data_IF_719751575861
#
_entry.id   IF_719751575861
#
_cell.length_a   1.000
_cell.length_b   1.000
_cell.length_c   1.000
_cell.angle_alpha   90.00
_cell.angle_beta   90.00
_cell.angle_gamma   90.00
#
_symmetry.space_group_name_H-M   'P 1'
#
loop_
_entity.id
_entity.type
_entity.pdbx_description
1 polymer ?
#
# COMPACT_ATOMS: atom_id res chain seq x y z
N UNK A 1 -32.01 -33.16 -55.06
CA UNK A 1 -30.64 -32.94 -54.11
C UNK A 1 -31.36 -31.34 -53.68
N UNK A 2 -30.98 -31.40 -52.06
CA UNK A 2 -31.59 -30.22 -51.17
C UNK A 2 -32.97 -29.74 -50.71
N UNK A 3 -33.69 -30.91 -49.94
CA UNK A 3 -33.79 -30.83 -48.23
C UNK A 3 -34.10 -29.26 -48.07
N UNK A 4 -35.78 -29.32 -47.40
CA UNK A 4 -36.46 -28.81 -46.40
C UNK A 4 -36.01 -27.25 -45.63
N UNK A 5 -36.62 -26.68 -45.95
CA UNK A 5 -37.14 -25.52 -44.94
C UNK A 5 -38.76 -25.21 -44.82
N UNK A 6 -39.45 -26.69 -44.01
CA UNK A 6 -40.90 -26.28 -43.56
C UNK A 6 -40.58 -25.81 -42.55
N UNK A 7 -41.70 -24.70 -42.46
CA UNK A 7 -42.61 -24.62 -41.30
C UNK A 7 -42.80 -24.71 -39.67
N UNK A 8 -42.50 -23.45 -39.17
CA UNK A 8 -42.58 -23.55 -37.77
C UNK A 8 -42.79 -22.28 -37.03
N UNK A 9 -43.92 -21.96 -37.44
CA UNK A 9 -44.49 -20.66 -35.90
C UNK A 9 -44.76 -21.03 -34.90
N UNK A 10 -43.75 -20.78 -33.69
CA UNK A 10 -44.45 -20.84 -31.92
C UNK A 10 -43.61 -19.85 -31.43
N UNK A 11 -44.30 -19.32 -31.04
CA UNK A 11 -44.04 -18.28 -30.16
C UNK A 11 -43.07 -19.19 -28.41
N UNK A 12 -42.51 -18.13 -27.96
CA UNK A 12 -42.09 -18.37 -26.08
C UNK A 12 -42.03 -17.51 -25.56
N UNK A 13 -42.98 -16.43 -25.03
CA UNK A 13 -43.10 -16.25 -23.78
C UNK A 13 -41.76 -15.74 -22.91
N UNK A 14 -41.24 -14.51 -23.01
CA UNK A 14 -41.21 -13.97 -21.44
C UNK A 14 -39.70 -14.82 -20.24
N UNK A 15 -38.89 -13.68 -19.85
CA UNK A 15 -38.16 -14.27 -18.77
C UNK A 15 -38.05 -12.69 -18.36
N UNK A 16 -38.71 -12.04 -17.81
CA UNK A 16 -38.18 -11.24 -16.82
C UNK A 16 -38.21 -11.19 -15.72
N UNK A 17 -36.44 -11.57 -15.37
CA UNK A 17 -35.36 -10.86 -14.21
C UNK A 17 -35.06 -9.65 -14.35
N UNK A 18 -35.55 -9.45 -12.57
CA UNK A 18 -35.31 -8.47 -12.56
C UNK A 18 -33.26 -8.58 -11.85
N UNK A 19 -32.85 -8.13 -12.62
CA UNK A 19 -31.16 -8.38 -12.01
C UNK A 19 -29.95 -7.65 -12.37
N UNK A 20 -30.22 -6.47 -11.26
CA UNK A 20 -28.95 -5.55 -10.72
C UNK A 20 -27.82 -6.25 -11.65
N UNK A 21 -27.62 -5.44 -12.40
CA UNK A 21 -26.41 -5.20 -12.76
C UNK A 21 -25.43 -4.24 -12.06
N UNK A 22 -25.17 -4.85 -10.46
CA UNK A 22 -24.45 -4.27 -9.72
C UNK A 22 -22.87 -4.03 -10.59
N UNK A 23 -22.84 -2.61 -10.56
CA UNK A 23 -21.53 -2.35 -10.98
C UNK A 23 -20.73 -2.85 -10.12
N UNK A 24 -20.27 -3.98 -10.37
CA UNK A 24 -19.12 -4.79 -9.54
C UNK A 24 -18.16 -3.65 -9.33
N UNK A 25 -18.53 -3.07 -7.81
CA UNK A 25 -17.77 -2.32 -7.31
C UNK A 25 -16.47 -3.35 -6.82
N UNK A 26 -15.16 -3.04 -7.84
CA UNK A 26 -13.86 -3.49 -7.95
C UNK A 26 -13.18 -4.43 -6.79
N UNK A 27 -13.60 -5.42 -5.86
CA UNK A 27 -13.71 -5.99 -4.31
C UNK A 27 -11.67 -5.19 -4.18
N UNK A 28 -11.37 -4.46 -3.69
CA UNK A 28 -10.23 -3.73 -3.49
C UNK A 28 -9.46 -4.67 -2.66
N UNK A 29 -8.32 -5.84 -3.50
CA UNK A 29 -8.29 -6.78 -2.97
C UNK A 29 -6.85 -6.86 -2.24
N UNK A 30 -6.74 -6.78 -0.86
CA UNK A 30 -5.82 -7.07 -0.35
C UNK A 30 -4.74 -7.89 -0.25
N UNK A 31 -3.49 -7.50 -0.51
CA UNK A 31 -2.42 -8.89 -0.50
C UNK A 31 -1.85 -8.92 0.78
N UNK A 32 -1.12 -10.02 1.21
CA UNK A 32 -0.29 -10.13 2.20
C UNK A 32 0.73 -9.70 1.89
N UNK A 33 1.24 -8.87 3.07
CA UNK A 33 2.43 -8.17 3.19
C UNK A 33 2.96 -7.02 2.50
N UNK A 34 3.84 -6.48 1.87
CA UNK A 34 4.64 -5.29 0.85
C UNK A 34 4.72 -5.49 -0.20
N UNK A 35 4.63 -4.65 -0.97
CA UNK A 35 5.26 -4.64 -2.23
C UNK A 35 6.95 -4.93 -2.39
N UNK A 36 6.77 -5.83 -3.49
CA UNK A 36 8.48 -6.03 -4.01
C UNK A 36 9.42 -4.77 -4.15
N UNK A 37 8.90 -3.57 -4.21
CA UNK A 37 9.32 -2.83 -4.33
C UNK A 37 10.00 -1.78 -2.94
N UNK A 38 9.51 -2.22 -1.70
CA UNK A 38 9.69 -1.45 -0.70
C UNK A 38 10.35 -2.91 0.45
N UNK A 39 9.70 -4.20 0.37
CA UNK A 39 9.94 -4.65 1.15
C UNK A 39 11.65 -4.97 1.16
N UNK A 40 12.30 -5.33 2.28
CA UNK A 40 13.58 -5.08 2.69
C UNK A 40 14.61 -4.19 2.25
N UNK A 41 13.73 -3.38 2.30
CA UNK A 41 14.70 -1.83 1.75
C UNK A 41 14.45 -0.76 2.47
N UNK A 42 15.48 0.26 2.83
CA UNK A 42 15.29 1.55 3.33
C UNK A 42 15.26 2.62 2.43
N UNK A 43 14.56 3.83 2.87
CA UNK A 43 14.42 4.58 2.21
C UNK A 43 14.53 6.02 3.17
N UNK A 44 15.11 7.38 2.76
CA UNK A 44 14.89 8.53 3.68
C UNK A 44 15.04 9.36 2.88
N UNK A 45 14.35 10.37 3.36
CA UNK A 45 14.26 12.28 3.18
C UNK A 45 15.45 12.84 2.85
N UNK A 46 15.39 13.75 2.68
CA UNK A 46 16.67 14.44 2.17
C UNK A 46 17.04 15.28 3.83
N UNK A 47 18.00 15.23 4.40
CA UNK A 47 18.04 16.06 5.66
C UNK A 47 17.43 17.42 5.38
N UNK A 48 16.42 17.52 6.84
CA UNK A 48 15.57 18.86 7.09
C UNK A 48 16.48 20.16 7.62
N UNK A 49 17.65 19.68 8.17
CA UNK A 49 18.24 20.84 9.03
C UNK A 49 19.51 20.72 9.52
N UNK A 50 20.16 21.84 10.41
CA UNK A 50 21.54 21.57 10.36
C UNK A 50 21.89 20.09 11.44
N UNK A 51 20.64 20.12 12.44
CA UNK A 51 21.12 18.97 13.24
C UNK A 51 20.93 17.74 12.15
N UNK A 52 20.96 17.45 11.22
CA UNK A 52 20.90 16.20 9.79
C UNK A 52 19.84 15.41 10.61
N UNK A 53 18.47 15.70 11.13
CA UNK A 53 17.02 14.99 11.16
C UNK A 53 16.43 15.08 9.81
N UNK A 54 15.87 13.40 9.42
CA UNK A 54 14.62 13.12 8.31
C UNK A 54 14.10 12.03 8.72
N UNK A 55 13.23 12.01 7.78
CA UNK A 55 12.32 11.09 7.89
C UNK A 55 12.89 9.42 6.76
N UNK A 56 13.11 8.62 7.60
CA UNK A 56 12.72 7.03 6.85
C UNK A 56 11.83 5.94 6.53
N UNK A 57 11.71 5.07 6.19
CA UNK A 57 10.84 4.61 5.50
C UNK A 57 11.75 2.85 5.48
N UNK A 58 11.25 1.85 6.26
CA UNK A 58 11.76 0.52 6.11
C UNK A 58 10.22 -0.56 6.44
N UNK A 59 10.61 -1.75 5.83
CA UNK A 59 10.05 -2.39 6.12
C UNK A 59 9.70 -4.02 5.50
N UNK A 60 9.88 -5.15 6.10
CA UNK A 60 9.87 -6.78 5.65
C UNK A 60 8.70 -6.83 5.10
N UNK A 61 8.76 -8.28 4.73
CA UNK A 61 7.24 -9.24 4.26
C UNK A 61 6.22 -8.51 5.32
N UNK A 62 6.23 -9.05 6.72
CA UNK A 62 5.16 -8.57 7.26
C UNK A 62 5.44 -6.95 7.96
N UNK A 63 5.88 -6.37 8.35
CA UNK A 63 6.03 -4.87 8.89
C UNK A 63 6.47 -3.86 8.07
N UNK A 64 5.68 -2.67 8.41
CA UNK A 64 6.49 -1.76 7.90
C UNK A 64 6.43 -0.78 8.93
N UNK A 65 7.07 0.50 8.85
CA UNK A 65 7.56 2.12 9.28
C UNK A 65 7.63 3.15 8.79
N UNK A 66 7.74 4.23 9.14
CA UNK A 66 7.35 5.44 9.04
C UNK A 66 8.29 5.67 9.80
N UNK A 67 9.31 6.89 9.99
CA UNK A 67 9.39 7.06 11.66
C UNK A 67 10.26 8.60 11.18
N UNK A 68 10.28 9.78 12.06
CA UNK A 68 11.11 10.38 11.76
C UNK A 68 12.15 10.55 13.25
N UNK A 69 13.49 10.93 12.75
CA UNK A 69 14.67 10.63 13.14
C UNK A 69 14.37 11.01 15.26
N UNK A 70 13.74 11.90 15.57
CA UNK A 70 13.65 12.12 16.91
C UNK A 70 12.44 11.36 17.42
N UNK A 71 11.21 11.08 16.84
CA UNK A 71 10.15 10.34 17.54
C UNK A 71 10.28 8.87 17.56
N UNK A 72 9.40 8.53 18.18
CA UNK A 72 9.34 7.39 18.54
C UNK A 72 8.82 6.28 17.41
N UNK A 73 9.41 5.15 18.34
CA UNK A 73 9.06 4.25 16.96
C UNK A 73 7.51 3.04 16.82
N UNK A 74 7.25 3.52 15.63
CA UNK A 74 5.56 2.71 15.03
C UNK A 74 6.15 2.26 14.37
N UNK A 75 5.93 0.85 14.49
CA UNK A 75 6.08 0.02 13.55
C UNK A 75 4.75 -1.43 13.28
N UNK A 76 4.21 -1.06 12.21
CA UNK A 76 2.73 -1.81 11.91
C UNK A 76 2.94 -2.92 11.46
N UNK A 77 2.42 -4.14 11.87
CA UNK A 77 3.04 -5.71 11.97
C UNK A 77 1.68 -6.02 11.29
N UNK A 78 1.77 -7.19 10.61
CA UNK A 78 0.61 -8.06 9.78
C UNK A 78 -0.05 -7.22 8.54
N UNK A 79 0.76 -6.74 7.86
CA UNK A 79 1.13 -5.71 7.02
C UNK A 79 0.03 -6.02 5.54
N UNK A 80 -0.83 -5.98 4.98
CA UNK A 80 -1.07 -5.64 3.60
C UNK A 80 -1.66 -4.57 2.81
N UNK A 81 -1.65 -5.13 1.96
CA UNK A 81 -1.37 -3.98 0.98
C UNK A 81 -2.39 -3.71 -0.40
N UNK A 82 -3.09 -3.15 -1.17
CA UNK A 82 -3.69 -2.84 -1.91
C UNK A 82 -3.06 -1.59 -2.95
N UNK A 83 -3.16 -2.18 -3.99
CA UNK A 83 -3.30 -1.32 -5.06
C UNK A 83 -3.83 -0.33 -5.48
N UNK A 84 -3.49 1.04 -5.93
CA UNK A 84 -4.88 2.25 -5.93
C UNK A 84 -4.44 2.68 -7.29
N UNK A 85 -4.40 2.40 -8.27
CA UNK A 85 -3.07 3.14 -9.61
C UNK A 85 -2.12 3.05 -9.27
N UNK A 86 -1.08 4.01 -9.19
CA UNK A 86 0.10 4.24 -8.96
C UNK A 86 0.81 4.31 -7.67
N UNK A 87 -0.31 4.10 -6.74
CA UNK A 87 -0.01 4.38 -5.25
C UNK A 87 -0.46 2.77 -4.70
N UNK A 88 0.20 2.05 -3.70
CA UNK A 88 0.01 0.89 -2.79
C UNK A 88 -0.24 2.00 -1.27
N UNK A 89 -1.41 1.35 -1.16
CA UNK A 89 -2.56 1.79 0.42
C UNK A 89 -1.68 0.20 1.06
N UNK A 90 -0.87 0.32 2.41
CA UNK A 90 -0.33 -0.15 3.07
C UNK A 90 -1.15 -0.24 4.42
N UNK A 91 -2.20 -1.65 5.10
CA UNK A 91 -2.36 -1.11 5.77
C UNK A 91 -2.22 -2.39 7.04
N UNK A 92 -1.70 -1.87 8.08
CA UNK A 92 -1.09 -2.74 9.25
C UNK A 92 -1.79 -2.51 10.90
N UNK A 93 -1.45 -3.23 11.85
CA UNK A 93 -1.51 -3.46 13.21
C UNK A 93 -0.47 -2.67 14.20
N UNK A 94 -0.66 -1.69 14.62
CA UNK A 94 0.40 -1.15 15.98
C UNK A 94 -0.20 -1.54 17.08
N UNK A 95 0.44 -1.98 17.68
CA UNK A 95 0.32 -1.79 19.77
C UNK A 95 0.68 -0.60 20.28
N UNK A 96 -0.22 0.16 20.97
CA UNK A 96 0.72 1.29 21.22
C UNK A 96 0.62 0.28 22.98
N UNK A 97 1.70 1.71 23.94
CA UNK A 97 1.78 1.51 25.46
C UNK A 97 0.70 1.01 26.20
N UNK A 98 -0.33 1.43 26.02
CA UNK A 98 -1.64 0.28 26.63
C UNK A 98 -2.10 -0.60 25.94
N UNK A 99 -0.93 -1.51 25.43
CA UNK A 99 -1.70 -2.68 24.94
C UNK A 99 -3.00 -2.31 23.75
N UNK A 100 -3.50 -1.15 23.50
CA UNK A 100 -4.66 -1.10 22.52
C UNK A 100 -4.01 -1.26 21.07
N UNK A 101 -4.70 -1.72 20.38
CA UNK A 101 -4.04 -2.40 18.95
C UNK A 101 -5.27 -1.47 18.00
N UNK A 102 -4.31 -0.76 17.08
CA UNK A 102 -4.36 0.25 16.52
C UNK A 102 -4.36 -0.08 15.17
N UNK A 103 -5.48 0.13 14.11
CA UNK A 103 -5.48 -0.10 12.60
C UNK A 103 -4.16 1.19 12.28
N UNK A 104 -3.00 0.94 11.35
CA UNK A 104 -2.26 1.80 11.17
C UNK A 104 -2.54 1.76 9.32
N UNK A 105 -2.42 3.09 8.18
CA UNK A 105 -2.28 3.24 7.18
C UNK A 105 -0.81 3.78 6.77
N UNK A 106 -0.61 3.69 5.57
CA UNK A 106 0.51 3.94 4.79
C UNK A 106 0.37 4.18 3.13
N UNK A 107 1.15 5.03 2.91
CA UNK A 107 1.16 5.12 1.25
C UNK A 107 2.40 5.10 0.73
N UNK A 108 2.74 4.17 -0.68
CA UNK A 108 3.89 4.29 -1.36
C UNK A 108 3.42 4.09 -2.36
N UNK A 109 4.36 4.93 -3.53
CA UNK A 109 4.30 4.97 -4.80
C UNK A 109 5.66 5.00 -5.17
N UNK A 110 6.16 3.69 -6.17
CA UNK A 110 7.65 3.63 -6.59
C UNK A 110 7.33 4.72 -7.56
N UNK A 111 8.88 5.62 -7.27
CA UNK A 111 9.32 6.66 -8.12
C UNK A 111 10.14 5.74 -9.80
N UNK A 112 11.12 5.52 -9.17
CA UNK A 112 12.00 4.29 -9.38
C UNK A 112 12.85 3.41 -8.73
N UNK A 113 13.41 2.71 -9.46
CA UNK A 113 14.10 1.90 -7.85
C UNK A 113 15.38 2.49 -7.07
N UNK A 114 15.48 3.71 -6.95
CA UNK A 114 16.43 4.28 -5.92
C UNK A 114 15.41 5.11 -5.46
N UNK A 115 14.22 5.48 -5.75
CA UNK A 115 13.31 6.61 -5.00
C UNK A 115 11.92 6.22 -4.77
N UNK A 116 10.96 6.52 -3.72
CA UNK A 116 9.71 6.32 -3.59
C UNK A 116 9.13 7.35 -3.49
N UNK A 117 7.97 7.49 -3.27
CA UNK A 117 6.88 8.32 -2.24
C UNK A 117 6.05 8.26 -1.45
N UNK A 118 6.52 8.51 0.38
CA UNK A 118 5.92 7.65 0.97
C UNK A 118 5.29 8.35 2.27
N UNK A 119 4.26 8.22 2.60
CA UNK A 119 3.59 8.57 4.24
C UNK A 119 2.34 8.00 4.37
N UNK A 120 2.27 8.39 6.01
CA UNK A 120 1.45 8.49 6.87
C UNK A 120 -0.35 8.40 6.67
N UNK A 121 -1.02 7.53 7.03
CA UNK A 121 -2.19 7.93 6.95
C UNK A 121 -3.20 7.62 5.09
N UNK A 122 -4.42 7.24 5.44
CA UNK A 122 -5.22 6.80 4.03
C UNK A 122 -5.12 8.02 2.85
N UNK A 123 -4.62 9.08 3.58
CA UNK A 123 -4.83 10.25 2.64
C UNK A 123 -3.25 11.60 2.95
N UNK A 124 -1.99 11.46 4.03
CA UNK A 124 -1.55 12.45 4.45
C UNK A 124 -0.42 12.22 2.78
N UNK A 125 0.14 13.40 3.17
CA UNK A 125 1.41 14.25 2.61
C UNK A 125 2.11 12.99 2.06
N UNK A 126 2.49 12.63 0.59
CA UNK A 126 3.10 11.58 0.53
C UNK A 126 4.86 12.75 0.05
N UNK A 127 5.91 12.51 1.00
CA UNK A 127 7.51 12.66 1.04
C UNK A 127 8.34 11.61 0.04
N UNK A 128 9.28 12.17 -0.57
CA UNK A 128 10.16 11.76 -1.58
C UNK A 128 11.28 11.37 -0.60
N UNK A 129 11.53 10.16 -1.19
CA UNK A 129 12.96 9.16 -0.13
C UNK A 129 13.55 8.50 -1.01
N UNK A 130 14.84 8.35 -1.21
CA UNK A 130 15.99 7.89 -1.75
C UNK A 130 16.37 6.95 -0.71
N UNK A 131 16.57 5.86 -1.69
CA UNK A 131 16.92 4.51 -1.24
C UNK A 131 18.57 4.56 -0.18
N UNK A 132 18.42 3.82 0.62
CA UNK A 132 19.78 3.58 1.30
C UNK A 132 20.08 2.65 1.74
N UNK A 133 21.44 2.50 2.37
CA UNK A 133 22.43 1.17 2.57
C UNK A 133 22.08 1.31 4.26
N UNK A 134 23.02 1.94 4.77
CA UNK A 134 23.26 2.24 6.39
C UNK A 134 22.58 3.03 6.76
N UNK A 135 22.20 3.18 7.87
CA UNK A 135 21.74 5.00 8.55
C UNK A 135 22.72 5.66 8.38
N UNK A 136 22.84 6.80 8.80
CA UNK A 136 23.61 8.25 8.57
C UNK A 136 24.07 7.86 10.15
N UNK A 137 25.51 8.25 10.71
CA UNK A 137 25.59 8.42 11.58
C UNK A 137 26.06 9.76 12.03
N UNK A 138 25.35 10.33 13.02
CA UNK A 138 25.34 11.66 13.43
C UNK A 138 26.16 11.56 14.45
N UNK A 139 27.08 12.46 15.04
CA UNK A 139 28.15 12.21 16.08
C UNK A 139 28.90 11.17 16.40
N UNK A 140 28.44 10.24 15.79
CA UNK A 140 29.06 8.52 15.96
C UNK A 140 28.12 7.85 16.62
N UNK A 141 26.61 8.49 16.79
CA UNK A 141 25.36 7.70 16.66
C UNK A 141 24.59 7.06 15.56
N UNK A 142 23.76 6.01 15.29
CA UNK A 142 23.16 5.48 14.94
C UNK A 142 21.70 5.67 14.51
N UNK A 143 20.84 6.72 13.75
CA UNK A 143 19.80 7.37 14.14
C UNK A 143 18.71 6.31 13.17
N UNK A 144 18.25 5.45 14.00
CA UNK A 144 17.06 4.13 12.91
C UNK A 144 15.98 4.34 13.75
#
# INVERSE_FOLDING_TARGET
MNKAFKLGVTALVAISFGGLTATTADAATWHKGLPKFVRNKKFRTKFENKYKEYTWARGTKRTFSIKHTQAGIDVAKNVKYQKKGKTYLIKGIYVDPDAKRHTSYYRVRKISNKKIKAGFGKRGKLMTMTKFKHFPRVNGQIWN
#
